data_IF_249233676290
#
_entry.id   IF_249233676290
#
_cell.length_a   1.000
_cell.length_b   1.000
_cell.length_c   1.000
_cell.angle_alpha   90.00
_cell.angle_beta   90.00
_cell.angle_gamma   90.00
#
_symmetry.space_group_name_H-M   'P 1'
#
loop_
_entity.id
_entity.type
_entity.pdbx_description
1 polymer ?
#
# COMPACT_ATOMS: atom_id res chain seq x y z
N UNK A 1 27.70 -22.95 4.23
CA UNK A 1 26.62 -22.77 3.93
C UNK A 1 25.26 -23.02 4.57
N UNK A 2 25.41 -22.34 5.29
CA UNK A 2 24.07 -22.10 6.48
C UNK A 2 22.93 -21.43 5.79
N UNK A 3 22.15 -22.20 5.66
CA UNK A 3 20.97 -21.41 5.40
C UNK A 3 20.38 -20.33 6.15
N UNK A 4 20.26 -19.48 5.73
CA UNK A 4 19.62 -18.22 5.71
C UNK A 4 18.53 -18.72 6.29
N UNK A 5 17.65 -19.07 7.76
CA UNK A 5 16.95 -19.53 7.65
C UNK A 5 15.15 -18.56 7.27
N UNK A 6 14.75 -19.13 6.65
CA UNK A 6 13.57 -18.45 6.09
C UNK A 6 12.42 -18.23 7.52
N UNK A 7 12.12 -17.33 7.73
CA UNK A 7 11.22 -16.75 9.26
C UNK A 7 9.57 -17.58 8.41
N UNK A 8 8.95 -18.75 9.00
CA UNK A 8 7.37 -18.73 8.81
C UNK A 8 6.40 -18.44 9.50
N UNK A 9 5.40 -17.65 9.19
CA UNK A 9 4.27 -17.48 10.39
C UNK A 9 3.01 -18.11 9.55
N UNK A 10 2.19 -18.88 10.57
CA UNK A 10 0.43 -18.99 10.34
C UNK A 10 -0.15 -18.28 10.82
N UNK A 11 -1.11 -17.79 9.92
CA UNK A 11 -2.12 -16.51 10.51
C UNK A 11 -3.41 -17.51 10.80
N UNK A 12 -3.27 -18.75 10.63
CA UNK A 12 -4.62 -19.37 11.02
C UNK A 12 -5.73 -19.46 9.97
N UNK A 13 -6.15 -18.46 8.83
CA UNK A 13 -6.60 -18.28 7.79
C UNK A 13 -5.99 -17.77 6.82
N UNK A 14 -6.53 -17.87 5.78
CA UNK A 14 -6.22 -17.05 4.32
C UNK A 14 -5.59 -15.72 4.67
N UNK A 15 -4.15 -15.18 4.38
CA UNK A 15 -3.59 -14.32 4.24
C UNK A 15 -3.89 -13.52 2.87
N UNK A 16 -4.58 -12.05 2.90
CA UNK A 16 -4.95 -11.33 2.60
C UNK A 16 -4.06 -10.08 1.69
N UNK A 17 -3.55 -9.30 2.60
CA UNK A 17 -2.92 -8.23 2.39
C UNK A 17 -1.49 -8.46 3.54
N UNK A 18 -0.40 -8.01 2.94
CA UNK A 18 0.77 -7.69 3.71
C UNK A 18 1.70 -6.48 2.92
N UNK A 19 1.71 -5.70 3.98
CA UNK A 19 1.99 -4.44 4.42
C UNK A 19 3.57 -4.58 5.51
N UNK A 20 4.58 -4.33 4.72
CA UNK A 20 5.61 -4.04 5.87
C UNK A 20 5.99 -2.31 6.09
N UNK A 21 5.97 -1.90 7.57
CA UNK A 21 6.34 -0.36 8.03
C UNK A 21 7.40 -0.61 7.61
N UNK A 22 7.38 1.22 6.48
CA UNK A 22 8.48 1.54 6.09
C UNK A 22 8.99 2.72 6.83
N UNK A 23 8.54 3.44 7.54
CA UNK A 23 9.10 3.92 8.64
C UNK A 23 10.07 4.08 9.48
N UNK A 24 11.26 5.07 10.04
CA UNK A 24 12.22 4.36 10.09
C UNK A 24 12.13 4.23 12.29
N UNK A 25 11.20 4.50 12.47
CA UNK A 25 10.76 3.76 14.04
C UNK A 25 10.18 2.77 13.83
N UNK A 26 9.40 2.53 12.67
CA UNK A 26 8.60 0.72 12.84
C UNK A 26 9.39 0.00 12.12
N UNK A 27 10.54 0.12 11.41
CA UNK A 27 11.18 -0.67 10.33
C UNK A 27 11.60 -2.18 10.36
N UNK A 28 10.96 -3.21 11.42
CA UNK A 28 10.52 -4.21 11.94
C UNK A 28 9.65 -4.59 12.36
N UNK A 29 8.46 -3.80 11.37
CA UNK A 29 6.93 -4.42 12.16
C UNK A 29 6.48 -4.75 10.40
N UNK A 30 5.62 -5.90 10.47
CA UNK A 30 5.08 -5.80 9.35
C UNK A 30 3.47 -6.23 9.99
N UNK A 31 2.30 -5.85 9.38
CA UNK A 31 1.17 -6.25 9.11
C UNK A 31 0.45 -6.66 8.64
N UNK A 32 -0.02 -7.95 8.83
CA UNK A 32 -0.65 -8.96 8.29
C UNK A 32 -2.56 -8.62 8.15
N UNK A 33 -2.78 -9.16 6.86
CA UNK A 33 -4.37 -9.08 7.33
C UNK A 33 -5.16 -10.62 6.20
N UNK A 34 -5.90 -11.53 7.43
CA UNK A 34 -6.82 -12.55 7.47
C UNK A 34 -8.31 -11.86 6.50
N UNK A 35 -9.05 -12.64 7.17
CA UNK A 35 -10.42 -12.97 6.96
C UNK A 35 -10.95 -11.91 7.54
N UNK A 36 -11.09 -11.82 8.51
CA UNK A 36 -11.49 -11.04 10.12
C UNK A 36 -10.20 -10.23 10.69
N UNK A 37 -9.21 -10.77 10.69
CA UNK A 37 -8.41 -9.89 11.65
C UNK A 37 -7.14 -9.15 10.95
N UNK A 38 -6.49 -8.36 11.52
CA UNK A 38 -5.36 -7.78 11.61
C UNK A 38 -4.30 -7.99 12.23
N UNK A 39 -2.88 -8.68 12.07
CA UNK A 39 -2.56 -9.16 13.18
C UNK A 39 -0.69 -7.88 12.99
N UNK A 40 -0.08 -8.23 14.07
CA UNK A 40 1.06 -7.37 13.76
C UNK A 40 1.91 -8.00 14.30
N UNK A 41 2.96 -7.83 13.69
CA UNK A 41 4.27 -8.99 13.50
C UNK A 41 5.57 -8.01 13.83
N UNK A 42 6.44 -8.37 14.90
CA UNK A 42 7.83 -7.64 15.12
C UNK A 42 8.54 -8.48 14.55
N UNK A 43 9.56 -8.36 13.62
CA UNK A 43 9.69 -8.93 12.69
C UNK A 43 11.71 -9.38 13.17
N UNK A 44 12.42 -10.03 13.49
CA UNK A 44 13.93 -10.12 14.01
C UNK A 44 14.63 -10.89 12.53
N UNK A 45 15.62 -11.08 12.28
CA UNK A 45 16.53 -11.69 11.77
C UNK A 45 16.06 -13.08 11.33
N UNK A 46 15.72 -14.13 12.86
CA UNK A 46 15.64 -15.49 12.73
C UNK A 46 14.26 -15.41 13.04
N UNK A 47 13.45 -14.59 13.52
CA UNK A 47 11.77 -15.09 14.23
C UNK A 47 10.81 -13.86 14.21
N UNK A 48 9.61 -14.24 13.75
CA UNK A 48 8.37 -13.47 13.79
C UNK A 48 7.72 -13.98 15.25
N UNK A 49 7.61 -12.35 16.14
CA UNK A 49 6.69 -12.41 16.73
C UNK A 49 5.62 -11.68 16.83
N UNK A 50 4.10 -12.29 17.55
CA UNK A 50 3.20 -11.75 17.64
C UNK A 50 3.05 -10.03 18.43
N UNK A 51 2.21 -9.03 18.22
CA UNK A 51 2.37 -8.18 19.20
C UNK A 51 1.20 -7.36 19.62
N UNK A 52 0.10 -7.44 18.28
CA UNK A 52 -1.28 -6.92 18.20
C UNK A 52 -2.03 -7.72 17.57
N UNK A 53 -3.22 -7.63 17.87
CA UNK A 53 -4.05 -8.47 17.00
C UNK A 53 -5.27 -7.52 16.94
N UNK A 54 -6.28 -7.23 15.74
CA UNK A 54 -7.33 -6.42 15.70
C UNK A 54 -8.27 -7.01 15.05
N UNK A 55 -9.27 -7.25 15.92
CA UNK A 55 -10.65 -8.11 15.36
C UNK A 55 -11.66 -7.06 14.33
N UNK A 56 -11.37 -6.96 12.81
CA UNK A 56 -12.09 -6.30 12.21
C UNK A 56 -13.33 -6.50 11.90
N UNK A 57 -13.66 -8.16 11.62
CA UNK A 57 -15.18 -8.78 11.40
C UNK A 57 -15.32 -9.27 10.26
N UNK A 58 -14.43 -8.40 9.04
CA UNK A 58 -14.94 -8.61 7.63
C UNK A 58 -13.54 -8.55 6.81
N UNK A 59 -13.29 -9.33 5.73
CA UNK A 59 -12.25 -8.96 4.87
C UNK A 59 -11.39 -7.74 4.43
N UNK A 60 -10.40 -7.95 5.07
CA UNK A 60 -9.23 -6.97 4.66
C UNK A 60 -8.78 -6.84 3.20
N UNK A 61 -9.09 -5.74 2.53
CA UNK A 61 -8.97 -5.38 1.12
C UNK A 61 -7.69 -5.14 0.87
N UNK A 62 -7.31 -3.73 1.65
CA UNK A 62 -5.80 -3.26 1.78
C UNK A 62 -5.54 -2.28 3.33
N UNK A 63 -4.07 -2.53 3.28
CA UNK A 63 -3.73 -1.93 4.62
C UNK A 63 -2.93 -0.57 4.54
N UNK A 64 -2.02 0.20 5.28
CA UNK A 64 -1.16 0.86 5.51
C UNK A 64 -0.97 1.32 6.87
N UNK A 65 0.55 2.02 7.05
CA UNK A 65 1.07 2.36 8.12
C UNK A 65 0.94 3.94 8.63
N UNK A 66 0.87 4.26 9.78
CA UNK A 66 0.68 5.72 9.77
C UNK A 66 2.18 5.81 9.87
N UNK A 67 2.37 6.85 9.79
CA UNK A 67 3.75 8.11 9.99
C UNK A 67 4.07 7.84 11.58
N UNK A 68 3.11 7.68 12.07
CA UNK A 68 3.01 7.85 13.61
C UNK A 68 3.01 6.60 14.94
N UNK A 69 3.90 5.68 13.67
CA UNK A 69 4.21 4.28 14.48
C UNK A 69 5.29 4.52 15.15
N UNK A 70 5.59 3.58 16.04
CA UNK A 70 6.92 3.01 16.61
C UNK A 70 7.07 1.81 17.56
N UNK A 71 8.25 1.03 16.87
CA UNK A 71 8.00 -0.15 17.25
C UNK A 71 8.67 -0.58 18.88
N UNK A 72 8.34 -1.49 19.39
CA UNK A 72 8.96 -2.01 20.68
C UNK A 72 10.10 -1.92 21.04
N UNK A 73 11.05 -2.30 19.76
CA UNK A 73 12.39 -1.91 19.94
C UNK A 73 13.01 -0.78 19.73
N UNK A 74 12.43 0.47 19.26
CA UNK A 74 12.35 1.26 18.81
C UNK A 74 12.53 2.69 19.93
N UNK A 75 11.41 2.71 20.69
CA UNK A 75 11.21 3.01 21.68
C UNK A 75 10.44 2.50 23.05
N UNK A 76 10.30 3.02 24.47
CA UNK A 76 9.56 1.93 25.60
C UNK A 76 8.51 2.41 25.26
N UNK A 77 7.76 3.82 24.88
CA UNK A 77 6.66 4.74 24.62
C UNK A 77 6.51 4.12 23.25
N UNK A 78 6.39 2.67 22.40
CA UNK A 78 5.62 2.47 21.40
C UNK A 78 4.15 2.89 21.16
N UNK A 79 4.04 2.81 19.86
CA UNK A 79 2.04 3.08 19.42
C UNK A 79 2.50 2.32 17.42
N UNK A 80 1.39 1.78 18.00
CA UNK A 80 0.74 0.88 16.47
C UNK A 80 -0.47 1.57 16.45
N UNK A 81 -0.09 2.08 14.60
CA UNK A 81 -1.22 2.80 14.32
C UNK A 81 -1.58 2.37 12.97
N UNK A 82 -2.28 2.14 12.31
CA UNK A 82 -2.57 1.43 10.79
C UNK A 82 -3.86 1.56 10.50
N UNK A 83 -4.19 1.80 9.27
CA UNK A 83 -5.45 1.69 8.76
C UNK A 83 -5.47 0.48 7.68
N UNK A 84 -7.13 -0.05 8.01
CA UNK A 84 -7.28 -1.12 7.39
C UNK A 84 -9.05 -0.43 6.77
N UNK A 85 -8.77 -1.22 5.30
CA UNK A 85 -10.08 -0.91 4.40
C UNK A 85 -10.66 -2.57 4.29
N UNK A 86 -12.19 -2.55 4.37
CA UNK A 86 -12.26 -4.15 4.59
C UNK A 86 -13.62 -3.95 3.25
N UNK A 87 -13.90 -5.56 2.66
CA UNK A 87 -15.09 -5.64 1.75
C UNK A 87 -15.94 -5.22 2.03
N UNK A 88 -16.77 -4.57 2.75
CA UNK A 88 -17.78 -3.63 3.99
C UNK A 88 -17.38 -2.42 3.03
N UNK A 89 -16.67 -2.16 2.49
CA UNK A 89 -16.12 -0.58 1.81
C UNK A 89 -16.10 0.34 3.26
N UNK A 90 -15.62 0.29 4.23
CA UNK A 90 -15.98 0.21 5.53
C UNK A 90 -14.27 0.84 5.86
N UNK A 91 -13.56 1.78 6.35
CA UNK A 91 -12.19 2.06 6.75
C UNK A 91 -12.02 1.83 8.29
N UNK A 92 -11.01 1.10 8.96
CA UNK A 92 -10.75 1.05 9.96
C UNK A 92 -9.58 1.61 10.81
N UNK A 93 -9.07 2.14 11.66
CA UNK A 93 -8.28 2.94 12.58
C UNK A 93 -7.97 2.38 13.48
N UNK A 94 -6.50 1.29 13.18
CA UNK A 94 -6.32 0.13 14.22
C UNK A 94 -5.62 0.78 15.25
N UNK A 95 -5.19 0.97 16.80
CA UNK A 95 -4.23 1.56 17.33
C UNK A 95 -4.02 0.66 19.00
N UNK A 96 -2.67 0.37 18.97
CA UNK A 96 -2.13 0.32 19.97
C UNK A 96 -0.88 1.04 20.64
N UNK A 97 -1.12 1.05 22.07
CA UNK A 97 0.15 1.62 22.76
C UNK A 97 1.12 0.96 23.55
N UNK A 98 1.74 0.84 24.13
CA UNK A 98 2.70 0.96 25.24
C UNK A 98 2.03 0.31 26.30
N UNK A 99 0.79 1.64 26.68
CA UNK A 99 -0.23 1.82 27.73
C UNK A 99 -1.36 1.30 27.11
N UNK A 100 -2.09 1.49 26.32
CA UNK A 100 -3.55 1.16 25.76
C UNK A 100 -3.41 0.00 24.92
N UNK A 101 -4.83 -0.71 25.68
CA UNK A 101 -4.51 -2.12 24.71
C UNK A 101 -5.09 -2.04 23.01
N UNK A 102 -5.95 -3.03 22.29
CA UNK A 102 -6.09 -2.68 20.97
C UNK A 102 -7.22 -2.32 20.86
N UNK A 103 -7.05 -0.77 20.20
CA UNK A 103 -8.55 -0.13 19.64
C UNK A 103 -9.15 -0.14 18.31
N UNK A 104 -10.12 -0.25 18.07
CA UNK A 104 -10.44 -0.09 16.70
C UNK A 104 -11.32 1.05 16.42
N UNK A 105 -11.57 2.13 15.55
CA UNK A 105 -12.10 2.60 15.30
C UNK A 105 -12.67 2.56 13.86
N UNK A 106 -14.23 2.37 13.29
CA UNK A 106 -14.35 2.51 12.18
C UNK A 106 -14.83 3.57 11.60
N UNK A 107 -14.35 3.78 10.74
CA UNK A 107 -15.00 5.50 9.76
C UNK A 107 -15.25 4.80 8.29
N UNK A 108 -15.70 6.04 7.68
CA UNK A 108 -16.00 5.57 6.39
C UNK A 108 -17.47 4.75 6.37
N UNK A 109 -17.81 4.58 4.51
CA UNK A 109 -18.69 3.86 4.17
C UNK A 109 -20.01 4.69 4.00
N UNK A 110 -20.81 4.03 4.03
CA UNK A 110 -22.50 4.83 3.94
C UNK A 110 -22.62 5.32 2.97
N UNK A 111 -23.05 6.49 2.88
CA UNK A 111 -23.05 8.02 1.77
C UNK A 111 -21.65 8.71 1.54
N UNK A 112 -20.87 8.46 2.91
CA UNK A 112 -19.99 9.08 2.88
C UNK A 112 -18.20 8.43 2.55
N UNK A 113 -18.53 7.51 2.18
CA UNK A 113 -17.15 6.44 1.50
C UNK A 113 -17.06 6.28 0.37
N UNK A 114 -16.46 4.79 0.10
CA UNK A 114 -16.30 4.20 -1.56
C UNK A 114 -18.02 3.39 -0.87
N UNK A 115 -18.39 3.44 -2.48
CA UNK A 115 -19.12 2.23 -2.75
C UNK A 115 -19.05 1.50 -3.81
N UNK A 116 -17.53 0.88 -3.70
CA UNK A 116 -16.54 -0.17 -4.55
C UNK A 116 -15.67 -0.48 -3.55
N UNK A 117 -14.80 -1.28 -3.72
CA UNK A 117 -14.34 -2.41 -3.24
C UNK A 117 -13.06 -1.46 -3.27
N UNK A 118 -12.30 -1.45 -2.15
CA UNK A 118 -10.79 -0.14 -2.16
C UNK A 118 -9.48 -1.22 -1.92
N UNK A 119 -9.20 -1.17 -3.14
CA UNK A 119 -7.91 -1.86 -3.66
C UNK A 119 -6.85 -1.27 -2.90
N UNK A 120 -6.37 -0.42 -2.72
CA UNK A 120 -4.93 0.40 -2.28
C UNK A 120 -5.45 1.72 -1.48
N UNK A 121 -4.25 1.69 -0.55
CA UNK A 121 -4.44 3.10 0.25
C UNK A 121 -3.41 3.65 0.69
N UNK A 122 -2.67 5.02 1.15
CA UNK A 122 -1.63 5.36 1.57
C UNK A 122 -1.41 6.72 2.23
N UNK A 123 -0.91 7.48 3.27
CA UNK A 123 -1.14 7.88 4.04
C UNK A 123 -0.41 9.36 2.88
N UNK A 124 -0.64 10.69 3.07
CA UNK A 124 -0.53 10.99 2.19
C UNK A 124 0.99 12.13 2.33
N UNK A 125 2.25 11.12 2.20
CA UNK A 125 3.60 11.82 2.94
C UNK A 125 3.90 12.74 2.45
N UNK A 126 5.12 13.18 2.70
CA UNK A 126 6.23 14.23 2.57
C UNK A 126 6.47 14.27 4.56
N UNK A 127 6.44 15.48 4.55
CA UNK A 127 7.45 15.39 6.16
C UNK A 127 5.76 16.43 7.05
N UNK A 128 5.93 16.27 8.38
CA UNK A 128 5.80 16.40 9.31
C UNK A 128 3.76 16.45 9.22
N UNK A 129 3.35 17.29 10.48
CA UNK A 129 1.66 16.66 10.64
C UNK A 129 0.93 16.52 9.45
N UNK A 130 1.13 16.72 8.29
CA UNK A 130 0.43 16.78 7.31
C UNK A 130 0.27 15.27 6.85
N UNK A 131 1.40 14.82 6.82
CA UNK A 131 1.68 13.03 6.81
C UNK A 131 0.72 12.26 6.93
N UNK A 132 1.03 12.43 8.36
CA UNK A 132 -0.12 11.73 9.39
C UNK A 132 -1.57 11.82 9.34
N UNK A 133 -1.74 13.16 9.00
CA UNK A 133 -2.90 13.56 8.77
C UNK A 133 -4.19 13.09 7.66
N UNK A 134 -3.57 12.97 6.58
CA UNK A 134 -4.53 12.37 5.21
C UNK A 134 -4.14 11.12 4.69
N UNK A 135 -4.92 10.42 4.33
CA UNK A 135 -5.38 9.39 3.97
C UNK A 135 -5.73 9.04 2.78
N UNK A 136 -5.00 8.98 1.50
CA UNK A 136 -5.48 8.20 -0.21
C UNK A 136 -6.44 7.14 0.18
N UNK A 137 -7.27 6.69 -0.36
CA UNK A 137 -7.80 5.11 -0.74
C UNK A 137 -8.58 6.01 -1.91
N UNK A 138 -7.96 4.00 -2.98
CA UNK A 138 -8.60 3.93 -3.92
C UNK A 138 -9.18 2.99 -4.79
N UNK A 139 -10.60 2.84 -5.36
CA UNK A 139 -11.61 2.08 -5.22
C UNK A 139 -12.27 1.75 -6.94
N UNK A 140 -12.81 0.66 -7.26
CA UNK A 140 -12.93 0.27 -7.58
C UNK A 140 -14.85 0.90 -8.44
N UNK A 141 -15.24 1.86 -7.52
CA UNK A 141 -16.23 2.94 -8.11
C UNK A 141 -15.78 4.07 -9.11
N UNK A 142 -14.12 4.28 -9.21
CA UNK A 142 -13.87 5.19 -10.16
C UNK A 142 -12.96 6.32 -9.28
N UNK A 143 -13.62 6.09 -7.97
CA UNK A 143 -12.96 7.19 -6.86
C UNK A 143 -11.78 7.04 -6.08
N UNK A 144 -10.90 8.42 -6.31
CA UNK A 144 -10.15 8.55 -5.12
C UNK A 144 -9.90 9.55 -4.10
N UNK A 145 -10.86 9.01 -2.47
CA UNK A 145 -10.38 9.96 -1.69
C UNK A 145 -9.87 10.33 -0.67
N UNK A 146 -9.51 11.15 -0.60
CA UNK A 146 -8.10 11.60 0.43
C UNK A 146 -9.07 12.33 1.53
N UNK A 147 -8.83 11.80 2.80
CA UNK A 147 -9.60 11.53 4.28
C UNK A 147 -8.52 12.50 5.37
N UNK A 148 -9.38 13.81 6.02
CA UNK A 148 -9.00 14.29 6.99
C UNK A 148 -9.04 13.29 8.42
N UNK A 149 -8.36 12.64 8.77
CA UNK A 149 -8.50 11.89 9.96
C UNK A 149 -8.15 12.81 11.48
N UNK A 150 -8.13 14.02 11.10
CA UNK A 150 -8.41 14.78 12.19
C UNK A 150 -9.03 16.25 12.10
N UNK A 151 -10.17 16.65 11.20
CA UNK A 151 -10.99 17.79 10.75
C UNK A 151 -11.27 18.70 11.95
N UNK A 152 -11.18 19.96 11.75
CA UNK A 152 -11.50 20.92 12.95
C UNK A 152 -12.85 20.53 13.58
N UNK A 153 -13.40 20.51 14.70
CA UNK A 153 -14.26 20.53 15.57
C UNK A 153 -15.61 21.49 14.97
N UNK A 154 -15.71 21.66 14.49
CA UNK A 154 -16.54 23.34 13.83
C UNK A 154 -18.15 22.51 13.98
N UNK A 155 -18.39 22.85 15.65
CA UNK A 155 -19.58 22.19 16.07
C UNK A 155 -19.64 23.11 17.92
N UNK A 156 -20.91 23.36 18.76
CA UNK A 156 -21.09 23.77 19.32
C UNK A 156 -20.82 22.51 20.23
N UNK A 157 -19.88 22.36 20.93
CA UNK A 157 -20.07 21.44 22.36
C UNK A 157 -21.47 20.99 22.77
N UNK A 158 -22.17 20.33 22.68
CA UNK A 158 -23.27 20.33 23.83
C UNK A 158 -23.36 20.29 25.20
N UNK A 159 -23.85 22.03 25.73
CA UNK A 159 -23.10 22.23 27.33
C UNK A 159 -23.99 21.36 28.06
N UNK A 160 -23.05 20.70 29.10
CA UNK A 160 -23.22 20.21 30.28
C UNK A 160 -24.68 19.73 30.58
N UNK A 161 -24.90 18.52 29.83
CA UNK A 161 -26.32 18.04 30.80
C UNK A 161 -25.74 17.34 31.72
N UNK A 162 -25.95 17.59 33.21
CA UNK A 162 -25.61 17.12 34.46
C UNK A 162 -26.30 15.54 34.60
N UNK A 163 -25.19 14.75 34.25
CA UNK A 163 -25.23 13.26 35.21
C UNK A 163 -23.98 12.58 35.00
N UNK A 164 -23.85 12.50 35.98
CA UNK A 164 -22.20 11.82 36.52
C UNK A 164 -22.28 10.51 36.75
N UNK A 165 -21.82 9.62 35.74
CA UNK A 165 -21.25 8.44 36.32
C UNK A 165 -20.16 7.66 35.60
N UNK A 166 -19.19 7.72 35.60
CA UNK A 166 -18.24 6.42 34.94
C UNK A 166 -17.21 7.45 33.54
N UNK A 167 -16.41 8.06 33.98
CA UNK A 167 -15.93 8.49 32.52
C UNK A 167 -15.00 7.44 32.15
N UNK A 168 -15.40 6.25 31.83
CA UNK A 168 -14.47 5.68 30.53
C UNK A 168 -13.95 6.93 29.96
N UNK A 169 -12.92 6.76 29.60
CA UNK A 169 -11.97 7.84 29.05
C UNK A 169 -12.19 6.72 27.64
N UNK A 170 -13.15 7.47 26.89
CA UNK A 170 -13.60 7.65 25.19
C UNK A 170 -13.16 8.55 24.98
N UNK A 171 -11.90 7.97 24.27
CA UNK A 171 -11.15 8.80 23.04
C UNK A 171 -11.77 9.15 21.89
N UNK A 172 -12.92 10.12 22.49
CA UNK A 172 -13.42 10.40 20.80
C UNK A 172 -12.73 10.89 19.51
N UNK A 173 -12.83 10.31 18.79
CA UNK A 173 -12.06 10.50 17.52
C UNK A 173 -13.11 11.16 16.76
N UNK A 174 -12.71 12.16 16.15
CA UNK A 174 -13.70 13.14 15.14
C UNK A 174 -13.79 12.25 13.83
N UNK A 175 -14.95 12.52 13.82
CA UNK A 175 -15.36 11.42 12.42
C UNK A 175 -14.53 12.28 11.30
N UNK A 176 -13.62 11.10 10.33
CA UNK A 176 -13.09 11.95 9.41
C UNK A 176 -13.89 12.05 8.09
N UNK A 177 -13.74 13.44 7.67
CA UNK A 177 -13.97 13.75 6.15
C UNK A 177 -13.70 13.58 4.65
N UNK A 178 -14.22 13.08 3.81
CA UNK A 178 -13.63 13.10 2.39
C UNK A 178 -13.54 14.02 1.36
N UNK A 179 -12.39 14.02 0.68
CA UNK A 179 -12.53 14.95 -0.63
C UNK A 179 -12.24 14.13 -1.80
N UNK A 180 -13.45 13.69 -2.57
CA UNK A 180 -13.30 12.79 -3.68
C UNK A 180 -13.02 13.41 -5.44
N UNK A 181 -12.33 12.60 -5.90
CA UNK A 181 -11.85 12.92 -6.95
C UNK A 181 -12.14 11.57 -7.89
N UNK A 182 -12.48 12.01 -9.37
CA UNK A 182 -13.33 11.00 -9.77
C UNK A 182 -12.63 10.62 -11.18
N UNK A 183 -12.58 8.83 -11.32
CA UNK A 183 -11.48 8.92 -12.47
C UNK A 183 -12.31 8.11 -13.82
N UNK A 184 -11.80 7.90 -14.85
CA UNK A 184 -12.18 7.09 -15.85
C UNK A 184 -12.86 5.90 -15.64
N UNK A 185 -11.75 5.50 -14.81
CA UNK A 185 -11.99 3.81 -14.63
C UNK A 185 -11.50 3.26 -13.30
N UNK A 186 -11.85 2.33 -12.69
CA UNK A 186 -11.81 1.63 -11.67
C UNK A 186 -9.96 2.21 -11.10
N UNK A 187 -9.72 2.23 -9.89
CA UNK A 187 -8.63 2.75 -9.74
C UNK A 187 -8.29 0.89 -9.02
N UNK A 188 -7.03 0.94 -9.02
CA UNK A 188 -5.74 -0.37 -8.53
C UNK A 188 -4.90 -0.33 -7.76
N UNK A 189 -3.76 0.90 -7.82
CA UNK A 189 -2.92 1.38 -6.52
C UNK A 189 -2.71 2.65 -6.22
N UNK A 190 -2.24 3.17 -5.65
CA UNK A 190 -1.97 4.20 -4.71
C UNK A 190 -0.99 4.49 -4.01
N UNK A 191 -0.01 5.41 -4.45
CA UNK A 191 1.34 5.52 -3.67
C UNK A 191 1.87 7.14 -3.59
N UNK A 192 2.04 7.59 -2.44
CA UNK A 192 2.34 8.92 -1.64
C UNK A 192 3.96 8.91 -2.56
N UNK A 193 3.57 10.75 -2.88
CA UNK A 193 4.88 10.90 -2.97
C UNK A 193 6.01 10.79 -1.65
N UNK A 194 7.08 10.33 -1.95
CA UNK A 194 8.18 10.12 -0.82
C UNK A 194 8.43 11.47 0.11
N UNK A 195 8.12 12.52 -0.34
CA UNK A 195 8.83 13.58 -0.10
C UNK A 195 7.26 14.92 -0.31
N UNK A 196 6.65 14.65 -0.79
CA UNK A 196 5.32 15.74 -1.00
C UNK A 196 4.31 15.09 -0.06
N UNK A 197 3.95 16.24 0.21
CA UNK A 197 2.37 15.54 1.09
C UNK A 197 1.13 15.75 0.18
N UNK A 198 0.96 16.48 -0.98
CA UNK A 198 0.14 16.96 -2.04
C UNK A 198 0.22 15.75 -3.32
N UNK A 199 1.55 14.74 -3.81
CA UNK A 199 0.96 14.47 -4.38
C UNK A 199 0.72 12.78 -4.58
N UNK A 200 0.07 12.22 -5.16
CA UNK A 200 -0.26 11.01 -5.18
C UNK A 200 0.03 10.10 -6.23
N UNK A 201 0.96 9.19 -6.40
CA UNK A 201 0.40 8.14 -8.04
C UNK A 201 -0.46 7.58 -8.33
N UNK A 202 -1.31 7.26 -8.96
CA UNK A 202 -2.60 6.64 -9.08
C UNK A 202 -2.89 6.14 -9.90
N UNK A 203 -2.92 4.71 -9.88
CA UNK A 203 -2.96 3.01 -11.49
C UNK A 203 -4.42 3.44 -11.48
N UNK A 204 -4.73 3.26 -12.64
CA UNK A 204 -5.85 2.44 -13.22
C UNK A 204 -5.67 1.37 -13.65
N UNK A 205 -6.76 0.61 -14.06
CA UNK A 205 -6.91 -1.05 -14.13
C UNK A 205 -6.60 -1.34 -15.87
N UNK A 206 -6.51 -0.48 -16.95
CA UNK A 206 -6.15 0.04 -18.01
C UNK A 206 -5.14 0.06 -18.31
N UNK A 207 -4.23 0.59 -17.55
CA UNK A 207 -2.95 0.98 -17.68
C UNK A 207 -2.32 2.35 -18.25
N UNK A 208 -3.12 3.22 -17.24
CA UNK A 208 -3.11 4.60 -17.18
C UNK A 208 -2.48 4.72 -15.79
N UNK A 209 -1.39 5.60 -15.44
CA UNK A 209 -1.17 6.05 -14.16
C UNK A 209 -1.03 7.77 -14.24
N UNK A 210 -1.78 8.51 -12.94
CA UNK A 210 -1.95 9.61 -12.80
C UNK A 210 -0.89 9.98 -12.05
N UNK A 211 -0.19 10.94 -11.78
CA UNK A 211 0.34 12.13 -10.76
C UNK A 211 -0.67 13.04 -10.51
N UNK A 212 -0.89 13.11 -9.39
CA UNK A 212 -2.08 14.14 -8.69
C UNK A 212 -1.59 14.91 -7.49
N UNK A 213 -1.71 15.99 -8.24
CA UNK A 213 -1.83 16.95 -7.00
C UNK A 213 -3.61 17.36 -6.26
N UNK A 214 -3.77 16.37 -4.81
CA UNK A 214 -4.66 16.49 -4.15
C UNK A 214 -5.35 17.97 -3.58
N UNK A 215 -4.02 18.68 -3.29
CA UNK A 215 -4.76 20.04 -2.66
C UNK A 215 -5.11 20.82 -4.05
N UNK A 216 -4.51 20.68 -4.88
CA UNK A 216 -4.46 21.64 -6.23
C UNK A 216 -5.82 22.18 -6.41
N UNK A 217 -6.34 23.70 -5.92
CA UNK A 217 -7.46 24.17 -6.48
C UNK A 217 -7.89 23.98 -7.48
N UNK A 218 -9.74 23.61 -7.82
CA UNK A 218 -10.07 23.35 -8.97
C UNK A 218 -10.97 24.86 -9.18
N UNK A 219 -10.34 25.48 -8.83
CA UNK A 219 -11.50 27.42 -8.90
C UNK A 219 -10.54 28.18 -9.55
N UNK A 220 -9.03 27.73 -8.84
CA UNK A 220 -7.96 28.47 -9.55
C UNK A 220 -8.12 28.00 -11.70
N UNK A 221 -8.50 26.90 -11.73
CA UNK A 221 -8.33 26.40 -13.23
C UNK A 221 -9.10 27.21 -14.24
N UNK A 222 -10.32 28.13 -13.71
CA UNK A 222 -10.60 28.66 -14.62
C UNK A 222 -10.65 29.81 -15.41
N UNK A 223 -9.32 30.47 -14.83
CA UNK A 223 -8.74 31.82 -15.11
C UNK A 223 -7.20 30.92 -16.59
N UNK A 224 -7.22 29.99 -16.02
CA UNK A 224 -6.21 29.24 -16.61
C UNK A 224 -6.47 27.69 -16.83
N UNK A 225 -6.91 27.30 -17.88
CA UNK A 225 -7.36 25.73 -18.64
C UNK A 225 -6.15 24.68 -18.59
N UNK A 226 -4.88 25.21 -18.37
CA UNK A 226 -3.36 24.30 -18.41
C UNK A 226 -3.30 24.20 -17.02
N UNK A 227 -3.87 24.83 -15.74
CA UNK A 227 -3.45 24.15 -14.58
C UNK A 227 -5.02 23.98 -14.09
N UNK A 228 -5.32 22.71 -14.62
CA UNK A 228 -6.15 21.35 -14.20
C UNK A 228 -5.39 20.94 -12.94
N UNK A 229 -5.77 20.65 -12.15
CA UNK A 229 -5.02 19.97 -10.87
C UNK A 229 -3.66 19.29 -11.02
N UNK A 230 -2.36 19.91 -11.00
CA UNK A 230 -1.51 18.80 -12.05
C UNK A 230 -1.21 17.63 -12.33
N UNK A 231 -1.89 17.21 -13.10
CA UNK A 231 -2.11 15.18 -13.89
C UNK A 231 -1.29 15.31 -14.74
N UNK A 232 -0.17 14.91 -14.44
CA UNK A 232 0.27 14.47 -15.68
C UNK A 232 0.37 12.52 -15.58
N UNK A 233 -0.43 12.38 -16.74
CA UNK A 233 -0.65 11.27 -17.19
C UNK A 233 0.57 10.54 -18.18
N UNK A 234 0.79 9.29 -17.50
CA UNK A 234 1.52 8.16 -18.02
C UNK A 234 0.61 6.73 -18.36
N UNK A 235 1.80 6.28 -19.54
CA UNK A 235 0.89 5.21 -19.91
C UNK A 235 1.29 4.01 -20.69
N UNK A 236 1.23 3.04 -19.95
CA UNK A 236 1.53 2.10 -20.34
C UNK A 236 0.58 1.49 -21.70
N UNK A 237 1.72 1.93 -22.82
CA UNK A 237 1.14 1.45 -23.76
C UNK A 237 0.14 -0.24 -24.86
N UNK A 238 0.94 -1.13 -24.00
CA UNK A 238 0.72 -2.49 -24.04
C UNK A 238 -0.58 -2.77 -23.01
N UNK A 239 -0.78 -2.58 -22.20
CA UNK A 239 -1.58 -2.68 -20.93
C UNK A 239 -2.65 -2.04 -21.34
N UNK A 240 -2.68 -0.63 -22.33
CA UNK A 240 -3.94 0.29 -22.63
C UNK A 240 -4.64 -0.48 -23.99
N UNK A 241 -3.48 -0.74 -25.14
CA UNK A 241 -3.95 -1.62 -26.30
C UNK A 241 -4.58 -3.00 -25.95
N UNK A 242 -3.96 -4.16 -24.87
CA UNK A 242 -4.10 -5.05 -24.63
C UNK A 242 -5.78 -5.11 -24.11
N UNK A 243 -6.32 -3.99 -23.19
CA UNK A 243 -7.53 -3.74 -22.43
C UNK A 243 -8.14 -3.60 -23.74
N UNK A 244 -8.43 -2.55 -24.42
CA UNK A 244 -8.80 -2.06 -25.52
C UNK A 244 -9.35 -3.32 -26.73
N UNK A 245 -8.44 -4.17 -26.76
CA UNK A 245 -8.85 -5.53 -27.35
C UNK A 245 -9.26 -6.52 -26.94
N UNK A 246 -9.67 -6.54 -25.32
CA UNK A 246 -9.59 -7.52 -24.97
C UNK A 246 -9.39 -8.84 -24.25
N UNK A 247 -7.88 -8.52 -25.03
CA UNK A 247 -7.03 -9.71 -24.74
C UNK A 247 -6.86 -9.85 -23.33
N UNK A 248 -6.89 -8.85 -22.16
CA UNK A 248 -6.37 -8.99 -21.24
C UNK A 248 -7.84 -9.22 -20.25
N UNK A 249 -7.23 -10.51 -19.42
CA UNK A 249 -8.82 -11.19 -18.32
C UNK A 249 -8.65 -10.46 -17.22
N UNK A 250 -7.90 -10.00 -16.88
CA UNK A 250 -8.12 -9.51 -15.72
C UNK A 250 -7.78 -8.11 -15.06
N UNK A 251 -8.14 -7.31 -14.19
CA UNK A 251 -7.48 -6.09 -14.16
C UNK A 251 -6.07 -5.92 -13.25
N UNK A 252 -5.76 -5.52 -13.65
CA UNK A 252 -4.04 -5.57 -13.07
C UNK A 252 -3.87 -3.84 -13.23
N UNK A 253 -2.73 -3.62 -12.26
CA UNK A 253 -2.19 -2.42 -11.79
C UNK A 253 -1.65 -2.24 -10.48
N UNK A 254 -0.39 -2.34 -10.88
CA UNK A 254 0.14 -2.20 -9.28
C UNK A 254 1.49 -0.68 -9.59
N UNK A 255 1.55 0.26 -8.73
CA UNK A 255 2.64 0.98 -9.03
C UNK A 255 3.21 1.78 -7.59
N UNK A 256 4.58 2.11 -7.83
CA UNK A 256 5.33 2.59 -6.79
C UNK A 256 6.26 3.58 -6.93
N UNK A 257 6.33 4.69 -6.26
CA UNK A 257 7.61 5.46 -6.12
C UNK A 257 8.79 4.33 -5.59
N UNK A 258 9.69 4.91 -6.55
CA UNK A 258 11.26 4.71 -5.99
C UNK A 258 11.20 5.57 -4.93
N UNK A 259 11.80 5.11 -3.43
CA UNK A 259 12.10 5.88 -2.21
C UNK A 259 13.14 6.79 -2.26
N UNK A 260 14.35 6.73 -3.19
CA UNK A 260 15.54 7.30 -2.86
C UNK A 260 15.59 8.02 -4.04
N UNK A 261 14.90 8.21 -5.23
CA UNK A 261 14.92 8.95 -6.21
C UNK A 261 13.08 9.29 -6.67
N UNK A 262 13.13 10.76 -6.71
CA UNK A 262 11.70 11.13 -6.46
C UNK A 262 11.22 11.15 -7.98
N UNK A 263 12.43 11.01 -8.88
CA UNK A 263 11.57 11.00 -10.58
C UNK A 263 11.73 9.43 -10.47
N UNK A 264 11.86 8.72 -10.36
CA UNK A 264 11.55 6.84 -10.94
C UNK A 264 10.18 6.98 -10.23
N UNK A 265 9.66 6.31 -11.34
CA UNK A 265 8.41 5.16 -10.89
C UNK A 265 8.18 3.95 -11.53
N UNK A 266 7.53 3.37 -10.72
CA UNK A 266 8.08 1.60 -11.58
C UNK A 266 6.29 1.28 -11.80
N UNK A 267 5.85 0.50 -12.64
CA UNK A 267 4.47 -0.10 -12.54
C UNK A 267 4.70 -1.58 -13.40
N UNK A 268 3.73 -2.20 -12.83
CA UNK A 268 3.18 -4.27 -13.54
C UNK A 268 1.91 -3.83 -13.73
N UNK A 269 1.75 -4.20 -15.34
CA UNK A 269 0.44 -4.38 -15.90
C UNK A 269 0.36 -5.43 -16.50
N UNK A 270 -0.69 -6.26 -16.84
CA UNK A 270 -0.71 -8.05 -17.48
C UNK A 270 0.77 -8.30 -17.18
N UNK A 271 1.63 -8.48 -18.39
CA UNK A 271 2.54 -9.59 -18.27
C UNK A 271 4.02 -8.51 -18.24
N UNK A 272 3.65 -7.64 -18.19
CA UNK A 272 4.76 -6.37 -18.39
C UNK A 272 5.23 -5.72 -17.34
N UNK A 273 6.30 -4.72 -17.28
CA UNK A 273 6.66 -4.40 -16.37
C UNK A 273 6.97 -2.62 -17.28
N UNK A 274 7.05 -1.52 -16.01
CA UNK A 274 7.45 -0.29 -17.10
C UNK A 274 7.91 0.38 -15.99
N UNK A 275 9.03 1.42 -16.47
CA UNK A 275 10.10 2.14 -15.56
C UNK A 275 9.74 3.55 -16.22
N UNK A 276 9.56 4.71 -15.13
CA UNK A 276 9.78 5.57 -16.21
C UNK A 276 10.69 6.68 -15.20
N UNK A 277 10.89 7.82 -15.71
CA UNK A 277 11.96 8.83 -15.23
C UNK A 277 11.12 10.06 -16.05
N UNK A 278 10.96 11.02 -14.62
CA UNK A 278 9.92 11.89 -14.73
C UNK A 278 11.00 13.17 -15.24
N UNK A 279 12.35 13.07 -14.98
CA UNK A 279 13.41 14.27 -15.48
C UNK A 279 13.33 13.91 -16.82
N UNK A 280 13.46 12.79 -17.64
CA UNK A 280 13.44 12.74 -19.00
C UNK A 280 11.78 12.29 -19.20
N UNK A 281 10.60 13.10 -19.81
CA UNK A 281 9.36 12.69 -19.89
C UNK A 281 9.52 12.79 -21.54
N UNK A 282 9.47 11.05 -22.22
CA UNK A 282 9.95 11.52 -23.91
C UNK A 282 8.31 11.12 -24.10
N UNK A 283 7.11 11.92 -23.63
CA UNK A 283 6.30 12.26 -24.25
C UNK A 283 5.19 11.37 -23.42
N UNK A 284 5.77 10.98 -22.00
CA UNK A 284 4.98 10.07 -21.23
C UNK A 284 5.42 8.43 -21.44
N UNK A 285 5.97 8.21 -22.54
CA UNK A 285 6.51 7.11 -22.81
C UNK A 285 7.95 6.23 -21.72
N UNK A 286 7.58 5.13 -21.14
CA UNK A 286 8.62 4.95 -20.61
C UNK A 286 9.73 4.60 -20.96
N UNK A 287 11.05 4.77 -19.75
CA UNK A 287 12.21 4.69 -20.41
C UNK A 287 12.53 3.37 -20.53
N UNK A 288 12.03 2.28 -19.59
CA UNK A 288 12.41 0.86 -19.81
C UNK A 288 10.97 0.11 -19.27
N UNK A 289 11.03 -0.92 -20.54
CA UNK A 289 9.75 -1.84 -20.49
C UNK A 289 10.26 -3.45 -20.42
N UNK A 290 9.65 -4.39 -19.60
CA UNK A 290 9.89 -5.68 -20.07
C UNK A 290 9.16 -6.37 -19.34
N UNK A 291 9.56 -7.97 -19.85
CA UNK A 291 7.96 -8.75 -19.09
C UNK A 291 8.74 -9.88 -17.76
N UNK A 292 7.65 -10.18 -17.03
CA UNK A 292 8.06 -11.02 -15.60
C UNK A 292 7.15 -12.29 -15.70
N UNK A 293 5.93 -12.33 -15.89
CA UNK A 293 5.15 -13.03 -15.84
C UNK A 293 4.47 -13.24 -17.07
N UNK A 294 4.67 -13.60 -18.10
CA UNK A 294 3.64 -13.90 -19.08
C UNK A 294 2.38 -14.29 -19.08
N UNK A 295 1.80 -15.04 -18.09
CA UNK A 295 0.34 -15.43 -17.63
C UNK A 295 -0.10 -14.02 -17.07
N UNK A 296 0.77 -13.18 -16.18
CA UNK A 296 -0.19 -11.91 -15.66
C UNK A 296 0.88 -11.76 -14.30
N UNK A 297 0.93 -10.82 -14.40
CA UNK A 297 1.48 -9.40 -13.24
C UNK A 297 0.45 -9.48 -12.13
N UNK A 298 1.11 -9.14 -10.77
CA UNK A 298 0.32 -9.21 -9.78
C UNK A 298 0.63 -7.61 -8.95
N UNK A 299 1.45 -7.73 -7.83
CA UNK A 299 1.70 -6.71 -6.99
C UNK A 299 3.40 -6.08 -7.81
N UNK A 300 3.42 -5.15 -7.96
CA UNK A 300 5.13 -4.53 -8.27
C UNK A 300 5.33 -3.70 -6.75
N UNK A 301 6.66 -3.92 -6.44
CA UNK A 301 7.05 -3.32 -5.22
C UNK A 301 8.66 -2.73 -5.71
N UNK A 302 9.06 -1.41 -4.96
CA UNK A 302 10.45 -1.33 -4.68
C UNK A 302 10.51 -1.62 -3.35
N UNK A 303 12.07 -2.17 -3.61
CA UNK A 303 12.74 -2.36 -2.30
C UNK A 303 13.46 -1.22 -1.79
N UNK A 304 12.81 -0.89 -0.65
CA UNK A 304 13.10 0.30 0.35
C UNK A 304 14.55 0.28 0.75
N UNK A 305 15.54 -0.74 1.02
CA UNK A 305 16.77 -1.01 1.42
C UNK A 305 17.74 -0.96 0.30
N UNK A 306 17.17 -1.10 -0.44
CA UNK A 306 18.08 -1.42 -1.93
C UNK A 306 17.37 -0.85 -3.14
N UNK A 307 17.14 -0.02 -3.48
CA UNK A 307 16.33 0.59 -4.61
C UNK A 307 16.82 0.12 -5.68
N UNK A 308 17.68 -0.34 -6.17
CA UNK A 308 18.38 -0.72 -7.44
C UNK A 308 17.07 -2.00 -7.76
N UNK A 309 16.77 -2.56 -6.69
CA UNK A 309 15.75 -4.19 -6.98
C UNK A 309 13.87 -3.54 -6.61
N UNK A 310 13.50 -3.99 -7.74
CA UNK A 310 12.53 -4.13 -7.57
C UNK A 310 12.05 -5.80 -7.73
N UNK A 311 10.61 -6.59 -7.24
CA UNK A 311 9.90 -7.73 -7.50
C UNK A 311 8.60 -7.26 -7.98
N UNK A 312 7.94 -8.36 -8.61
CA UNK A 312 7.06 -8.51 -9.01
C UNK A 312 6.06 -9.87 -8.69
N UNK A 313 5.37 -10.29 -8.34
CA UNK A 313 4.42 -11.49 -8.17
C UNK A 313 3.77 -11.89 -9.47
N UNK A 314 3.33 -13.06 -9.64
CA UNK A 314 2.22 -13.67 -10.42
C UNK A 314 0.66 -13.65 -10.48
N UNK A 315 -0.35 -12.74 -10.78
CA UNK A 315 -1.19 -12.53 -10.57
C UNK A 315 -2.34 -14.33 -10.75
N UNK A 316 -1.32 -14.94 -11.04
CA UNK A 316 -2.00 -16.75 -11.51
C UNK A 316 -1.38 -17.58 -11.18
N UNK A 317 -2.27 -18.44 -10.28
CA UNK A 317 -1.29 -20.22 -9.89
C UNK A 317 -0.81 -21.06 -10.85
N UNK A 318 -0.63 -20.48 -12.08
CA UNK A 318 -0.13 -21.37 -13.29
C UNK A 318 1.42 -21.45 -12.90
N UNK A 319 1.90 -21.19 -12.19
CA UNK A 319 2.94 -21.49 -12.12
C UNK A 319 3.62 -21.61 -10.56
N UNK A 320 2.33 -21.58 -9.77
CA UNK A 320 2.56 -21.72 -8.31
C UNK A 320 3.07 -20.68 -7.44
N UNK A 321 3.20 -20.79 -6.25
CA UNK A 321 3.99 -19.34 -5.56
C UNK A 321 5.11 -18.90 -5.77
N UNK A 322 5.32 -17.79 -6.64
CA UNK A 322 6.51 -17.35 -7.02
C UNK A 322 7.11 -15.85 -7.04
N UNK A 323 8.19 -15.06 -6.66
CA UNK A 323 8.25 -13.37 -7.04
C UNK A 323 9.37 -13.83 -7.79
N UNK A 324 9.29 -12.60 -8.99
CA UNK A 324 10.23 -12.50 -9.61
C UNK A 324 11.37 -11.33 -9.15
N UNK A 325 12.63 -11.03 -9.21
CA UNK A 325 12.88 -9.69 -8.50
C UNK A 325 14.05 -9.56 -9.62
N UNK A 326 13.89 -8.58 -9.99
CA UNK A 326 14.76 -7.62 -11.43
C UNK A 326 15.47 -6.54 -10.69
N UNK A 327 16.66 -6.58 -11.11
CA UNK A 327 17.29 -4.79 -10.90
C UNK A 327 17.39 -3.97 -12.08
N UNK A 328 16.33 -2.76 -11.60
CA UNK A 328 16.38 -1.39 -12.52
C UNK A 328 17.64 -1.23 -13.36
N UNK A 329 19.18 -1.40 -13.06
CA UNK A 329 20.14 -1.12 -14.38
C UNK A 329 20.33 -2.29 -15.06
N UNK A 330 19.76 -3.11 -14.89
CA UNK A 330 20.10 -4.47 -15.83
C UNK A 330 18.56 -5.45 -16.47
N UNK A 331 17.90 -4.75 -16.88
CA UNK A 331 16.39 -4.95 -16.81
C UNK A 331 16.06 -6.16 -18.12
N UNK A 332 17.24 -5.94 -18.84
CA UNK A 332 17.24 -6.90 -20.06
C UNK A 332 17.80 -8.69 -19.08
N UNK A 333 17.99 -8.65 -18.01
CA UNK A 333 18.87 -9.57 -17.88
C UNK A 333 17.81 -10.59 -17.29
N UNK A 334 17.84 -11.85 -17.49
CA UNK A 334 16.56 -12.77 -16.83
C UNK A 334 16.27 -12.75 -15.30
N UNK A 335 15.13 -12.57 -14.96
CA UNK A 335 14.70 -12.33 -13.07
C UNK A 335 15.17 -13.01 -12.32
N UNK A 336 15.86 -12.73 -11.37
CA UNK A 336 15.49 -13.84 -10.25
C UNK A 336 14.50 -14.23 -9.65
N UNK A 337 14.52 -15.63 -9.85
CA UNK A 337 13.18 -16.16 -9.57
C UNK A 337 13.19 -16.62 -8.10
N UNK A 338 11.85 -16.77 -7.23
CA UNK A 338 12.09 -17.17 -5.76
C UNK A 338 10.99 -18.19 -5.66
N UNK A 339 10.82 -19.04 -5.33
CA UNK A 339 9.85 -20.25 -5.56
C UNK A 339 9.79 -20.56 -4.02
N UNK A 340 8.36 -20.29 -3.94
CA UNK A 340 7.75 -20.52 -2.76
C UNK A 340 7.11 -21.49 -2.28
N UNK A 341 5.98 -21.79 -3.18
CA UNK A 341 5.48 -22.61 -3.11
C UNK A 341 5.07 -23.25 -4.70
N UNK A 342 4.05 -25.01 -4.40
CA UNK A 342 4.06 -25.85 -5.78
C UNK A 342 2.91 -24.52 -6.05
N UNK A 343 2.04 -25.30 -7.47
CA UNK A 343 0.49 -25.09 -7.85
C UNK A 343 -0.18 -26.00 -6.99
N UNK A 344 -1.63 -25.61 -6.21
CA UNK A 344 -2.43 -24.80 -7.44
C UNK A 344 -1.66 -23.48 -6.24
N UNK A 345 -1.09 -23.22 -5.44
CA UNK A 345 -0.77 -21.68 -4.31
C UNK A 345 -0.26 -20.61 -5.08
N UNK A 346 -0.32 -19.37 -5.18
CA UNK A 346 0.16 -18.31 -5.63
C UNK A 346 0.40 -17.32 -4.60
N UNK A 347 1.15 -16.36 -5.09
CA UNK A 347 1.38 -14.60 -3.88
C UNK A 347 0.21 -13.97 -4.21
N UNK A 348 -0.30 -14.18 -2.82
CA UNK A 348 -1.54 -12.97 -2.65
C UNK A 348 -1.41 -12.22 -2.57
N UNK A 349 -0.08 -11.41 -1.68
CA UNK A 349 0.33 -9.99 -1.45
C UNK A 349 2.00 -10.58 -1.01
N UNK A 350 2.39 -9.31 -1.20
CA UNK A 350 4.08 -9.41 -1.00
C UNK A 350 4.38 -7.97 -0.48
N UNK A 351 5.17 -7.83 0.24
CA UNK A 351 6.30 -6.80 0.51
C UNK A 351 7.59 -6.68 1.08
N UNK A 352 8.83 -5.95 0.78
CA UNK A 352 9.92 -6.15 1.49
C UNK A 352 9.68 -5.23 2.58
N UNK A 353 11.03 -5.54 3.64
CA UNK A 353 10.96 -5.11 4.77
C UNK A 353 11.93 -4.07 4.90
N UNK A 354 11.59 -3.28 5.22
CA UNK A 354 12.76 -1.64 5.72
C UNK A 354 13.62 -2.11 6.51
N UNK A 355 13.67 -3.40 7.36
CA UNK A 355 15.05 -3.26 8.41
C UNK A 355 16.43 -3.28 7.68
N UNK A 356 17.32 -2.50 8.48
CA UNK A 356 18.48 -2.74 7.85
C UNK A 356 19.50 -3.97 7.51
N UNK A 357 20.38 -3.84 6.46
CA UNK A 357 20.95 -4.92 5.91
C UNK A 357 20.86 -5.77 4.73
N UNK A 358 20.82 -6.77 4.60
CA UNK A 358 20.41 -7.75 3.46
C UNK A 358 18.74 -7.91 3.34
N UNK A 359 17.94 -6.95 2.08
CA UNK A 359 16.79 -6.74 1.55
C UNK A 359 16.27 -8.19 1.76
N UNK A 360 14.93 -8.24 2.55
CA UNK A 360 13.96 -9.23 2.73
C UNK A 360 12.84 -9.15 2.46
N UNK A 361 11.98 -9.95 1.78
CA UNK A 361 10.94 -9.86 1.03
C UNK A 361 9.68 -11.15 2.18
N UNK A 362 8.51 -10.14 2.69
CA UNK A 362 7.83 -11.19 3.29
C UNK A 362 6.85 -11.25 2.30
N UNK A 363 5.91 -12.80 1.91
CA UNK A 363 5.32 -13.42 1.19
C UNK A 363 3.70 -13.80 1.61
N UNK A 364 2.62 -13.76 1.23
CA UNK A 364 1.97 -14.30 1.64
C UNK A 364 1.28 -15.77 0.74
N UNK A 365 1.47 -16.94 0.99
CA UNK A 365 1.07 -17.80 0.22
C UNK A 365 -0.46 -18.55 1.20
N UNK A 366 -0.97 -18.49 0.23
CA UNK A 366 -2.45 -19.13 1.31
C UNK A 366 -2.49 -18.72 2.91
N UNK A 367 -2.26 -19.34 4.28
CA UNK A 367 -2.23 -19.33 5.56
C UNK A 367 -0.90 -19.08 6.00
N UNK A 368 -0.05 -19.18 5.25
CA UNK A 368 1.63 -18.93 5.68
C UNK A 368 1.81 -17.85 5.27
N UNK A 369 2.71 -16.93 5.93
CA UNK A 369 3.74 -16.33 5.89
C UNK A 369 4.90 -16.20 5.73
N UNK A 370 5.85 -16.39 4.37
CA UNK A 370 7.18 -16.85 4.75
C UNK A 370 8.28 -15.17 4.30
N UNK A 371 9.09 -15.33 5.17
CA UNK A 371 10.03 -14.01 4.96
C UNK A 371 11.36 -14.53 4.71
N UNK A 372 11.89 -14.16 4.17
CA UNK A 372 13.17 -14.82 2.71
C UNK A 372 14.23 -13.84 2.70
N UNK A 373 15.20 -13.79 2.05
CA UNK A 373 16.27 -12.64 1.96
C UNK A 373 16.44 -13.14 0.51
N UNK A 374 16.54 -11.75 -0.11
CA UNK A 374 16.81 -11.89 -2.11
C UNK A 374 18.00 -11.57 -2.47
N UNK A 375 19.30 -11.30 -1.43
CA UNK A 375 20.77 -11.47 -1.54
C UNK A 375 21.85 -11.97 -0.69
N UNK A 376 22.52 -12.85 -0.16
CA UNK A 376 23.57 -13.57 -0.10
C UNK A 376 24.05 -12.09 1.23
N UNK A 377 24.64 -13.21 2.21
CA UNK A 377 25.44 -12.14 3.13
C UNK A 377 26.75 -11.90 2.67
N UNK A 378 27.39 -10.88 2.37
CA UNK A 378 29.28 -10.65 2.32
C UNK A 378 29.46 -12.13 3.02
#
# INVERSE_FOLDING_TARGET
>A
MDSSMDVRYKHGTDIHVVRACYEEAGADLLAIAGVDTVEILLITPTSSMHIASFNVGTRVTALTWSPRVASPTASRDWSIEVVAAAENYKLYLLTKSAEHEEHVFEFGGGINGHHGKINDMTFCGGRGEESMRYLATVSDDKTLMVWDLNPPTTGPKPTDSDDSLMEDIIIEFPQPTAYVMTFPHPLTSVNSHPTSSTELLVADCRGSIFIKDWRADPDASEQNPWHTSSTVELVEPYALASTVTGTSKRWSGSVSWRRDSFDIIGAAYGSGFALWDLSDLRGAKPSVSGTSFPEGNGQFRWSPTSPEYFAISSSSPAHGAAINVHHAGYTNASPVQFPLGPRPLYVRSFDFLACPGIPRIAAAVGRDLIIFYIGVLP
#
